data_IF_800845679745
#
_entry.id   IF_800845679745
#
_cell.length_a   1.000
_cell.length_b   1.000
_cell.length_c   1.000
_cell.angle_alpha   90.00
_cell.angle_beta   90.00
_cell.angle_gamma   90.00
#
_symmetry.space_group_name_H-M   'P 1'
#
loop_
_entity.id
_entity.type
_entity.pdbx_description
1 polymer ?
#
# COMPACT_ATOMS: atom_id res chain seq x y z
N UNK A 1 7.31 34.54 -3.27
CA UNK A 1 7.17 33.22 -2.62
C UNK A 1 8.61 32.83 -2.66
N UNK A 2 9.64 32.12 -2.22
CA UNK A 2 10.60 31.80 -2.24
C UNK A 2 10.54 30.50 -2.62
N UNK A 3 10.84 30.06 -4.04
CA UNK A 3 10.85 29.06 -5.06
C UNK A 3 11.98 27.89 -4.38
N UNK A 4 12.15 26.94 -3.92
CA UNK A 4 13.36 25.91 -3.56
C UNK A 4 13.63 25.72 -4.83
N UNK A 5 15.04 25.95 -5.42
CA UNK A 5 15.27 25.14 -6.27
C UNK A 5 15.27 23.66 -6.34
N UNK A 6 15.18 22.68 -7.46
CA UNK A 6 15.02 21.60 -7.61
C UNK A 6 13.65 20.51 -7.07
N UNK A 7 12.25 21.59 -6.20
CA UNK A 7 11.21 20.83 -5.76
C UNK A 7 10.40 20.72 -7.48
N UNK A 8 10.42 19.47 -7.83
CA UNK A 8 9.22 19.18 -8.83
C UNK A 8 8.42 19.23 -8.21
N UNK A 9 7.65 20.23 -8.61
CA UNK A 9 6.07 20.46 -8.20
C UNK A 9 5.15 19.56 -9.00
N UNK A 10 5.56 18.47 -9.84
CA UNK A 10 4.59 18.14 -10.84
C UNK A 10 3.64 17.53 -9.55
N UNK A 11 2.12 17.86 -9.74
CA UNK A 11 0.97 16.91 -9.41
C UNK A 11 1.00 15.48 -8.53
N UNK A 12 1.08 15.36 -7.81
CA UNK A 12 0.83 14.34 -7.38
C UNK A 12 -0.19 13.13 -7.94
N UNK A 13 -0.21 12.43 -9.08
CA UNK A 13 -1.27 11.55 -9.39
C UNK A 13 -1.07 10.00 -9.34
N UNK A 14 -2.55 9.41 -9.66
CA UNK A 14 -2.25 7.88 -9.18
C UNK A 14 -1.53 7.22 -9.64
N UNK A 15 -0.75 7.76 -11.15
CA UNK A 15 -0.27 7.06 -11.95
C UNK A 15 1.35 7.09 -11.20
N UNK A 16 1.90 8.57 -10.36
CA UNK A 16 2.49 8.57 -9.33
C UNK A 16 2.72 7.54 -8.33
N UNK A 17 1.71 7.76 -7.60
CA UNK A 17 1.48 7.00 -6.67
C UNK A 17 2.14 5.38 -7.08
N UNK A 18 0.85 4.78 -7.95
CA UNK A 18 1.35 3.45 -8.61
C UNK A 18 2.37 2.97 -9.11
N UNK A 19 3.46 3.69 -9.38
CA UNK A 19 4.91 3.86 -9.95
C UNK A 19 5.64 3.44 -8.69
N UNK A 20 5.31 4.09 -7.73
CA UNK A 20 6.48 4.16 -6.65
C UNK A 20 6.33 2.65 -5.77
N UNK A 21 4.72 2.32 -5.74
CA UNK A 21 4.05 1.08 -5.27
C UNK A 21 4.83 -0.18 -6.19
N UNK A 22 4.95 -0.37 -7.33
CA UNK A 22 5.76 -0.97 -8.44
C UNK A 22 7.08 -1.41 -8.27
N UNK A 23 7.79 -0.37 -8.09
CA UNK A 23 9.14 -0.09 -7.54
C UNK A 23 9.61 -0.67 -6.22
N UNK A 24 8.34 -1.18 -5.19
CA UNK A 24 8.68 -2.07 -4.29
C UNK A 24 8.01 -3.51 -3.95
N UNK A 25 6.75 -3.46 -5.07
CA UNK A 25 5.74 -4.46 -4.86
C UNK A 25 5.79 -5.47 -6.22
N UNK A 26 6.42 -4.97 -6.87
CA UNK A 26 6.04 -5.40 -8.46
C UNK A 26 4.74 -4.86 -9.09
N UNK A 27 4.93 -4.53 -10.56
CA UNK A 27 4.02 -4.09 -11.03
C UNK A 27 2.23 -4.58 -11.22
N UNK A 28 2.10 -5.86 -11.31
CA UNK A 28 1.03 -6.66 -10.49
C UNK A 28 0.54 -6.93 -9.89
N UNK A 29 1.05 -6.85 -8.18
CA UNK A 29 0.81 -6.46 -6.82
C UNK A 29 0.41 -5.17 -6.85
N UNK A 30 1.28 -3.89 -7.05
CA UNK A 30 1.09 -2.53 -6.91
C UNK A 30 -0.32 -1.99 -7.73
N UNK A 31 -0.52 -2.67 -8.81
CA UNK A 31 -2.17 -2.45 -9.56
C UNK A 31 -3.16 -3.22 -8.96
N UNK A 32 -3.15 -4.32 -8.83
CA UNK A 32 -4.15 -5.06 -7.78
C UNK A 32 -4.29 -4.24 -6.31
N UNK A 33 -3.27 -3.95 -5.39
CA UNK A 33 -3.60 -3.21 -4.21
C UNK A 33 -4.16 -1.59 -4.59
N UNK A 34 -4.20 -0.77 -6.10
CA UNK A 34 -4.57 0.37 -6.12
C UNK A 34 -5.91 0.08 -6.34
N UNK A 35 -6.34 -1.14 -7.39
CA UNK A 35 -7.49 -0.85 -7.83
C UNK A 35 -8.58 -1.74 -6.93
N UNK A 36 -8.05 -2.59 -6.35
CA UNK A 36 -8.59 -2.86 -4.98
C UNK A 36 -9.24 -1.27 -3.81
N UNK A 37 -8.47 -0.82 -3.22
CA UNK A 37 -8.18 0.32 -2.68
C UNK A 37 -9.07 1.44 -3.19
N UNK A 38 -9.42 1.59 -4.55
CA UNK A 38 -9.44 2.25 -5.66
C UNK A 38 -11.26 1.80 -5.05
N UNK A 39 -11.46 0.74 -5.37
CA UNK A 39 -12.46 0.35 -5.26
C UNK A 39 -13.71 0.26 -3.92
N UNK A 40 -12.89 0.00 -2.67
CA UNK A 40 -13.82 -0.36 -1.75
C UNK A 40 -13.74 1.57 -1.55
N UNK A 41 -12.72 2.25 -1.80
CA UNK A 41 -13.48 3.79 -1.36
C UNK A 41 -14.76 4.34 -2.44
N UNK A 42 -15.03 3.56 -2.97
CA UNK A 42 -16.23 3.90 -4.38
C UNK A 42 -15.33 5.00 -5.04
N UNK A 43 -14.54 5.33 -5.67
CA UNK A 43 -13.94 5.74 -6.02
C UNK A 43 -13.31 5.69 -7.76
N UNK A 44 -14.05 6.66 -8.47
CA UNK A 44 -14.11 6.50 -9.61
C UNK A 44 -12.77 6.31 -10.83
N UNK A 45 -12.10 6.69 -10.40
CA UNK A 45 -10.59 7.45 -10.75
C UNK A 45 -10.38 8.34 -9.55
N UNK A 46 -8.86 8.26 -9.21
CA UNK A 46 -8.38 9.17 -8.30
C UNK A 46 -7.82 10.30 -9.31
N UNK A 47 -8.86 11.59 -9.03
CA UNK A 47 -8.57 12.81 -10.19
C UNK A 47 -7.91 13.40 -9.41
N UNK A 48 -8.38 13.59 -7.97
CA UNK A 48 -8.03 14.99 -6.83
C UNK A 48 -7.16 14.37 -6.23
N UNK A 49 -6.55 15.78 -5.82
CA UNK A 49 -5.73 15.44 -4.42
C UNK A 49 -5.85 14.81 -3.23
N UNK A 50 -7.68 15.11 -2.94
CA UNK A 50 -8.39 14.59 -1.94
C UNK A 50 -8.34 13.22 -2.20
N UNK A 51 -8.94 12.64 -3.02
CA UNK A 51 -8.95 11.06 -3.50
C UNK A 51 -7.99 10.18 -3.07
N UNK A 52 -6.46 10.99 -3.85
CA UNK A 52 -5.20 10.79 -3.10
C UNK A 52 -4.61 10.61 -2.39
N UNK A 53 -5.25 11.46 -1.35
CA UNK A 53 -4.85 11.41 0.12
C UNK A 53 -5.55 10.42 0.68
N UNK A 54 -7.03 10.25 0.35
CA UNK A 54 -7.87 9.00 0.91
C UNK A 54 -7.38 7.73 0.45
N UNK A 55 -6.59 7.38 -0.67
CA UNK A 55 -6.48 6.34 -1.43
C UNK A 55 -4.94 5.98 -0.35
N UNK A 56 -4.01 7.07 -0.45
CA UNK A 56 -2.62 6.44 0.55
C UNK A 56 -2.82 6.78 1.87
N UNK A 57 -4.25 7.19 2.87
CA UNK A 57 -4.28 6.47 3.59
C UNK A 57 -4.72 5.33 4.46
N UNK A 58 -6.51 4.91 3.43
CA UNK A 58 -6.60 3.23 3.32
C UNK A 58 -4.91 2.47 2.80
N UNK A 59 -4.29 3.03 2.39
CA UNK A 59 -3.23 2.03 1.74
C UNK A 59 -2.77 1.16 3.10
N UNK A 60 -2.26 2.88 3.73
CA UNK A 60 -1.43 2.54 5.16
C UNK A 60 -2.43 1.61 6.08
N UNK A 61 -3.35 1.88 6.04
CA UNK A 61 -4.15 1.54 7.18
C UNK A 61 -4.33 -0.22 6.80
N UNK A 62 -4.43 -0.72 5.21
CA UNK A 62 -3.91 -1.97 4.87
C UNK A 62 -2.90 -2.53 5.23
N UNK A 63 -1.63 -1.84 5.02
CA UNK A 63 -0.73 -1.97 5.35
C UNK A 63 -0.31 -2.07 6.59
N UNK A 64 -0.61 -1.85 7.66
CA UNK A 64 -0.75 -1.88 9.08
C UNK A 64 -1.22 -3.07 9.85
N UNK A 65 -2.55 -2.95 9.37
CA UNK A 65 -2.98 -4.56 9.43
C UNK A 65 -2.27 -5.77 9.06
N UNK A 66 -2.23 -5.55 7.65
CA UNK A 66 -1.37 -6.89 6.76
C UNK A 66 -0.36 -6.98 7.97
N UNK A 67 0.40 -6.04 8.20
CA UNK A 67 1.74 -6.47 9.15
C UNK A 67 1.40 -7.11 10.67
N UNK A 68 0.43 -6.76 11.11
CA UNK A 68 0.21 -7.54 12.34
C UNK A 68 -0.51 -8.82 12.21
N UNK A 69 -1.73 -9.03 11.10
CA UNK A 69 -1.96 -10.25 11.23
C UNK A 69 -0.97 -11.42 10.55
N UNK A 70 -0.30 -11.09 9.41
CA UNK A 70 0.63 -12.16 9.26
C UNK A 70 1.54 -12.07 10.12
N UNK A 71 2.07 -11.47 11.26
CA UNK A 71 3.21 -11.50 12.15
C UNK A 71 2.82 -12.76 13.25
N UNK A 72 1.16 -12.61 13.42
CA UNK A 72 0.55 -13.16 14.09
C UNK A 72 0.52 -14.94 13.75
N UNK A 73 -0.27 -14.86 12.02
CA UNK A 73 0.07 -16.26 11.89
C UNK A 73 1.39 -16.39 11.25
N UNK A 74 2.31 -16.15 11.14
CA UNK A 74 3.89 -16.62 11.52
C UNK A 74 3.96 -17.29 12.34
N UNK A 75 3.94 -16.77 13.94
CA UNK A 75 3.92 -17.59 14.79
C UNK A 75 3.19 -18.58 15.14
N UNK A 76 1.93 -18.39 15.02
CA UNK A 76 1.61 -19.71 14.81
C UNK A 76 2.02 -20.99 13.88
N UNK A 77 2.35 -20.82 12.71
CA UNK A 77 2.61 -21.77 11.64
C UNK A 77 4.23 -22.11 12.41
N UNK A 78 5.25 -20.94 13.18
CA UNK A 78 6.55 -21.34 13.64
C UNK A 78 6.18 -22.30 14.72
N UNK A 79 5.34 -22.04 15.54
CA UNK A 79 4.95 -22.55 17.04
C UNK A 79 4.62 -23.96 16.66
N UNK A 80 3.58 -24.86 15.63
CA UNK A 80 3.18 -25.70 15.03
C UNK A 80 4.51 -26.58 14.47
N UNK A 81 4.95 -26.01 13.91
CA UNK A 81 6.24 -26.59 13.08
C UNK A 81 7.38 -26.79 14.38
N UNK A 82 7.25 -26.19 15.23
CA UNK A 82 8.27 -26.65 16.44
C UNK A 82 7.85 -27.88 16.94
N UNK A 83 6.26 -27.29 17.40
CA UNK A 83 5.93 -28.87 18.29
C UNK A 83 6.04 -30.08 17.52
N UNK A 84 5.73 -30.16 16.04
CA UNK A 84 5.95 -31.51 15.26
C UNK A 84 7.50 -31.73 14.99
N UNK A 85 8.59 -30.58 14.81
CA UNK A 85 9.62 -31.33 14.99
C UNK A 85 10.31 -32.14 16.01
N UNK A 86 9.29 -31.88 17.22
CA UNK A 86 9.63 -32.30 18.65
C UNK A 86 9.32 -33.77 18.90
N UNK A 87 8.79 -34.84 17.86
CA UNK A 87 8.05 -36.10 17.56
C UNK A 87 8.52 -36.49 17.00
#
# INVERSE_FOLDING_TARGET
>A
MPTVPAYNLDQPTQASLTAALSAQLGPETARALVDLTTKKLHLSRSGTTDDLIRLTEELMAIGDLLRVTARSEKIRAVTYRALHQSI
#
